data_IF_904713246417
#
_entry.id   IF_904713246417
#
_cell.length_a   1.000
_cell.length_b   1.000
_cell.length_c   1.000
_cell.angle_alpha   90.00
_cell.angle_beta   90.00
_cell.angle_gamma   90.00
#
_symmetry.space_group_name_H-M   'P 1'
#
loop_
_entity.id
_entity.type
_entity.pdbx_description
1 polymer ?
#
# COMPACT_ATOMS: atom_id res chain seq x y z
N UNK A 1 -10.28 7.27 7.15
CA UNK A 1 -9.14 8.14 6.72
C UNK A 1 -8.35 7.77 6.04
N UNK A 2 -8.29 8.34 4.97
CA UNK A 2 -7.38 8.54 3.51
C UNK A 2 -6.70 8.98 3.80
N UNK A 3 -5.35 7.42 3.61
CA UNK A 3 -3.53 8.19 3.92
C UNK A 3 -3.21 8.80 2.62
N UNK A 4 -2.48 10.06 3.27
CA UNK A 4 -1.95 10.57 2.07
C UNK A 4 -0.54 9.63 1.87
N UNK A 5 -0.56 9.13 0.71
CA UNK A 5 0.64 8.97 0.37
C UNK A 5 1.51 9.87 -0.53
N UNK A 6 2.49 10.07 -0.85
CA UNK A 6 3.34 10.65 -1.65
C UNK A 6 3.63 10.21 -2.88
N UNK A 7 3.64 11.45 -3.74
CA UNK A 7 3.43 11.68 -5.04
C UNK A 7 4.60 11.07 -5.39
N UNK A 8 5.95 10.57 -5.21
CA UNK A 8 6.87 9.66 -5.09
C UNK A 8 8.04 9.44 -4.28
N UNK A 9 8.52 8.39 -4.20
CA UNK A 9 9.73 7.87 -3.40
C UNK A 9 10.71 9.45 -2.91
N UNK A 10 11.45 9.35 -1.90
CA UNK A 10 12.03 9.94 -1.14
C UNK A 10 13.18 9.91 -2.57
N UNK A 11 13.91 11.21 -2.38
CA UNK A 11 15.09 10.89 -3.25
C UNK A 11 16.41 10.68 -2.94
N UNK A 12 17.07 10.30 -3.40
CA UNK A 12 18.44 9.91 -3.05
C UNK A 12 19.14 10.82 -2.54
N UNK A 13 19.56 9.94 -1.08
CA UNK A 13 20.34 10.60 -0.39
C UNK A 13 21.53 11.86 -0.76
N UNK A 14 21.88 12.85 -0.53
CA UNK A 14 23.44 13.44 -0.66
C UNK A 14 24.42 12.87 -0.52
N UNK A 15 25.42 12.97 -1.35
CA UNK A 15 26.56 12.12 -1.35
C UNK A 15 27.44 12.80 -1.85
N UNK A 16 29.07 12.89 -1.22
CA UNK A 16 30.23 13.52 -1.78
C UNK A 16 30.59 13.16 -3.25
N UNK A 17 30.16 11.48 -3.50
CA UNK A 17 30.42 11.16 -4.30
C UNK A 17 29.11 10.76 -4.93
N UNK A 18 29.53 10.94 -6.72
CA UNK A 18 27.99 10.00 -7.34
C UNK A 18 28.12 9.06 -6.86
N UNK A 19 26.42 8.47 -6.84
CA UNK A 19 26.28 7.01 -6.31
C UNK A 19 26.49 6.10 -7.64
N UNK A 20 26.43 5.06 -7.12
CA UNK A 20 26.43 4.15 -8.60
C UNK A 20 25.64 3.66 -9.74
N UNK A 21 26.00 3.77 -11.25
CA UNK A 21 24.80 3.43 -11.72
C UNK A 21 23.88 2.37 -11.13
N UNK A 22 24.23 1.20 -10.94
CA UNK A 22 23.55 0.34 -10.62
C UNK A 22 22.43 0.86 -9.61
N UNK A 23 22.98 1.83 -8.23
CA UNK A 23 22.24 2.47 -6.98
C UNK A 23 21.32 3.40 -7.78
N UNK A 24 21.37 4.08 -8.74
CA UNK A 24 20.95 4.95 -10.17
C UNK A 24 19.44 4.41 -10.71
N UNK A 25 19.91 3.11 -11.19
CA UNK A 25 19.06 2.52 -11.65
C UNK A 25 18.00 1.84 -11.05
N UNK A 26 18.36 1.26 -9.62
CA UNK A 26 17.67 0.46 -8.95
C UNK A 26 16.58 1.89 -8.67
N UNK A 27 17.10 2.75 -7.82
CA UNK A 27 16.36 4.07 -7.62
C UNK A 27 14.89 3.99 -8.95
N UNK A 28 15.67 4.58 -9.76
CA UNK A 28 14.96 4.75 -11.36
C UNK A 28 13.56 3.30 -11.12
N UNK A 29 13.88 2.33 -11.03
CA UNK A 29 12.92 1.14 -11.16
C UNK A 29 12.09 1.22 -9.86
N UNK A 30 12.71 1.26 -9.06
CA UNK A 30 11.50 1.43 -7.91
C UNK A 30 11.14 2.89 -7.86
N UNK A 31 11.20 3.63 -8.39
CA UNK A 31 10.83 5.10 -8.22
C UNK A 31 9.26 5.02 -9.44
N UNK A 32 9.58 4.39 -10.30
CA UNK A 32 8.93 4.16 -11.78
C UNK A 32 8.08 3.43 -11.15
N UNK A 33 8.26 2.23 -10.58
CA UNK A 33 7.12 0.87 -10.28
C UNK A 33 6.41 1.86 -9.34
N UNK A 34 6.84 2.37 -8.45
CA UNK A 34 5.82 3.27 -7.18
C UNK A 34 4.70 4.09 -7.47
N UNK A 35 5.28 4.78 -8.74
CA UNK A 35 4.35 5.83 -9.67
C UNK A 35 3.30 5.03 -10.27
N UNK A 36 3.62 3.69 -10.72
CA UNK A 36 2.54 3.06 -11.46
C UNK A 36 1.52 2.88 -10.77
N UNK A 37 2.13 2.23 -9.36
CA UNK A 37 1.49 1.39 -8.63
C UNK A 37 0.55 2.50 -7.80
N UNK A 38 1.09 3.80 -7.43
CA UNK A 38 -0.19 4.85 -7.09
C UNK A 38 -1.58 4.98 -8.18
N UNK A 39 -0.79 4.88 -9.44
CA UNK A 39 -1.55 4.67 -10.79
C UNK A 39 -2.67 4.38 -10.72
N UNK A 40 -2.24 3.23 -10.62
CA UNK A 40 -3.26 1.70 -10.60
C UNK A 40 -4.31 2.18 -9.23
N UNK A 41 -3.87 2.47 -7.99
CA UNK A 41 -4.80 2.88 -6.96
C UNK A 41 -5.94 4.22 -7.04
N UNK A 42 -5.27 5.20 -7.68
CA UNK A 42 -6.12 6.18 -8.37
C UNK A 42 -7.28 5.92 -9.25
N UNK A 43 -7.26 5.23 -9.97
CA UNK A 43 -8.15 4.75 -11.00
C UNK A 43 -9.73 4.22 -10.14
N UNK A 44 -10.83 4.70 -10.78
CA UNK A 44 -12.15 4.95 -9.93
C UNK A 44 -12.98 3.01 -10.06
N UNK A 45 -12.44 2.89 -11.32
CA UNK A 45 -12.73 1.65 -11.31
C UNK A 45 -11.79 0.50 -11.72
N UNK A 46 -11.17 0.22 -9.84
CA UNK A 46 -10.22 -0.02 -9.69
C UNK A 46 -10.52 -2.00 -9.90
N UNK A 47 -10.08 -3.20 -10.53
CA UNK A 47 -10.08 -4.49 -10.85
C UNK A 47 -9.22 -5.16 -9.46
N UNK A 48 -10.16 -6.03 -8.87
CA UNK A 48 -9.33 -6.57 -7.69
C UNK A 48 -7.51 -7.41 -7.93
N UNK A 49 -8.17 -7.82 -9.08
CA UNK A 49 -7.03 -8.79 -9.22
C UNK A 49 -5.71 -7.85 -9.71
N UNK A 50 -5.74 -6.78 -10.42
CA UNK A 50 -4.87 -6.16 -10.84
C UNK A 50 -4.38 -5.32 -9.35
N UNK A 51 -5.24 -5.41 -8.29
CA UNK A 51 -4.63 -4.24 -7.27
C UNK A 51 -3.76 -5.59 -6.25
N UNK A 52 -4.35 -6.65 -6.10
CA UNK A 52 -3.76 -8.09 -5.53
C UNK A 52 -2.05 -8.19 -6.46
N UNK A 53 -2.24 -7.95 -7.85
CA UNK A 53 -0.54 -8.57 -8.89
C UNK A 53 0.27 -7.41 -8.45
N UNK A 54 -0.70 -5.56 -8.19
CA UNK A 54 0.76 -4.94 -7.83
C UNK A 54 0.92 -4.76 -6.52
N UNK A 55 0.28 -4.81 -5.58
CA UNK A 55 0.87 -5.55 -4.41
C UNK A 55 1.56 -6.77 -4.47
N UNK A 56 1.50 -7.99 -5.18
CA UNK A 56 2.68 -9.26 -4.81
C UNK A 56 4.03 -8.27 -5.69
N UNK A 57 3.78 -7.78 -6.80
CA UNK A 57 5.04 -7.16 -7.54
C UNK A 57 5.86 -6.11 -6.69
N UNK A 58 5.45 -5.21 -5.80
CA UNK A 58 6.15 -4.30 -4.83
C UNK A 58 6.74 -5.14 -3.77
N UNK A 59 6.46 -6.30 -3.08
CA UNK A 59 6.60 -7.51 -2.07
C UNK A 59 7.75 -8.07 -2.69
N UNK A 60 7.37 -8.87 -4.19
CA UNK A 60 8.36 -9.43 -4.63
C UNK A 60 9.51 -9.32 -5.22
N UNK A 61 9.32 -7.76 -5.91
CA UNK A 61 10.23 -7.27 -6.58
C UNK A 61 10.85 -5.90 -6.29
N UNK A 62 10.01 -4.96 -5.48
CA UNK A 62 10.46 -3.92 -5.19
C UNK A 62 11.31 -3.68 -3.82
N UNK A 63 10.99 -4.65 -2.61
CA UNK A 63 11.67 -4.98 -1.01
C UNK A 63 13.05 -5.86 -1.54
N UNK A 64 13.02 -6.38 -2.29
CA UNK A 64 14.58 -7.48 -2.80
C UNK A 64 15.56 -6.25 -3.30
N UNK A 65 14.92 -5.40 -4.25
CA UNK A 65 15.73 -4.33 -5.02
C UNK A 65 16.11 -3.29 -4.00
N UNK A 66 15.36 -2.91 -3.07
CA UNK A 66 15.43 -1.74 -1.70
C UNK A 66 16.28 -2.68 -0.58
N UNK A 67 16.80 -3.69 -0.19
CA UNK A 67 17.50 -4.54 0.06
C UNK A 67 18.92 -4.70 0.05
N UNK A 68 18.84 -4.81 -1.16
CA UNK A 68 20.19 -5.25 -1.86
C UNK A 68 20.86 -3.37 -2.11
N UNK A 69 19.84 -2.12 -2.28
CA UNK A 69 20.76 -0.97 -2.42
C UNK A 69 20.86 -0.60 -0.95
N UNK A 70 20.79 -1.44 -0.03
CA UNK A 70 21.58 -1.23 1.51
C UNK A 70 22.75 -1.90 1.19
N UNK A 71 23.18 -2.48 0.85
CA UNK A 71 24.22 -3.21 0.65
C UNK A 71 25.11 -2.31 -0.31
N UNK A 72 24.48 -1.09 -0.74
CA UNK A 72 25.42 -0.19 -1.74
C UNK A 72 25.93 1.13 -0.50
N UNK A 73 25.71 0.83 0.75
CA UNK A 73 25.93 1.88 1.39
C UNK A 73 24.84 3.12 1.74
N UNK A 74 23.66 2.73 0.88
CA UNK A 74 22.48 3.65 1.45
C UNK A 74 22.46 3.97 3.10
N UNK A 75 21.85 5.10 3.24
CA UNK A 75 21.85 5.17 4.73
C UNK A 75 20.71 5.02 5.22
N UNK A 76 21.00 3.86 6.27
CA UNK A 76 19.59 2.95 6.63
C UNK A 76 18.55 3.73 6.85
N UNK A 77 18.27 4.82 7.65
CA UNK A 77 16.82 5.56 7.86
C UNK A 77 16.19 6.20 6.13
N UNK A 78 17.22 6.40 5.63
CA UNK A 78 16.61 6.63 4.00
C UNK A 78 15.90 5.46 3.93
N UNK A 79 16.25 3.89 3.71
CA UNK A 79 15.74 2.64 3.42
C UNK A 79 14.91 2.25 4.64
N UNK A 80 14.77 2.53 5.49
CA UNK A 80 13.19 2.55 6.38
C UNK A 80 11.97 3.15 5.86
N UNK A 81 12.26 4.44 5.35
CA UNK A 81 11.38 5.57 4.91
C UNK A 81 11.26 5.06 3.45
N UNK A 82 11.10 4.44 2.84
CA UNK A 82 10.72 4.11 1.59
C UNK A 82 10.64 2.59 1.58
N UNK A 83 10.84 1.75 2.41
CA UNK A 83 10.31 0.36 3.62
C UNK A 83 8.65 0.82 3.77
N UNK A 84 8.49 1.75 4.51
CA UNK A 84 7.32 2.16 5.19
C UNK A 84 6.82 2.67 4.00
N UNK A 85 7.32 3.51 3.30
CA UNK A 85 5.89 4.23 1.85
C UNK A 85 5.59 2.82 1.49
N UNK A 86 6.48 1.78 1.07
CA UNK A 86 5.93 0.75 0.27
C UNK A 86 5.05 -0.07 0.61
N UNK A 87 5.46 -0.67 2.25
CA UNK A 87 4.04 -1.07 2.74
C UNK A 87 2.98 -0.47 2.84
N UNK A 88 2.97 1.08 3.26
CA UNK A 88 1.87 1.60 3.23
C UNK A 88 1.14 1.38 1.67
N UNK A 89 1.68 1.37 0.55
CA UNK A 89 1.21 1.50 -0.94
C UNK A 89 0.79 0.37 -0.68
N UNK A 90 1.11 -1.00 -0.60
CA UNK A 90 0.68 -2.68 -0.62
C UNK A 90 -0.15 -2.17 0.43
N UNK A 91 -0.50 -2.11 1.60
CA UNK A 91 -1.87 -1.66 2.57
C UNK A 91 -3.14 -1.67 1.63
N UNK A 92 -2.43 -0.32 1.07
CA UNK A 92 -3.69 0.49 0.35
C UNK A 92 -4.37 -0.35 -0.78
N UNK A 93 -3.35 -1.05 -1.47
CA UNK A 93 -3.95 -1.63 -2.52
C UNK A 93 -4.59 -2.93 -2.05
N UNK A 94 -4.11 -3.53 -0.87
CA UNK A 94 -4.67 -4.80 -0.29
C UNK A 94 -6.42 -4.64 0.10
N UNK A 95 -6.65 -3.13 0.80
CA UNK A 95 -7.81 -2.50 0.80
C UNK A 95 -8.74 -2.12 0.52
N UNK A 96 -8.18 -1.45 -1.06
CA UNK A 96 -8.70 -1.57 -1.92
C UNK A 96 -9.24 -2.51 -3.29
N UNK A 97 -8.33 -3.49 -2.38
CA UNK A 97 -8.67 -4.96 -3.44
C UNK A 97 -10.06 -5.64 -3.04
N UNK A 98 -9.99 -5.51 -1.62
CA UNK A 98 -10.62 -5.88 -0.79
C UNK A 98 -12.25 -5.26 -1.07
N UNK A 99 -12.43 -3.75 -0.67
CA UNK A 99 -13.18 -3.31 -1.56
C UNK A 99 -13.38 -3.16 -2.33
N UNK A 100 -13.11 -3.72 -3.84
CA UNK A 100 -13.46 -3.63 -5.20
C UNK A 100 -13.97 -5.52 -5.05
N UNK A 101 -13.59 -6.33 -4.23
CA UNK A 101 -14.17 -7.74 -4.51
C UNK A 101 -15.81 -7.41 -3.47
N UNK A 102 -15.74 -6.55 -3.19
CA UNK A 102 -17.45 -6.31 -2.23
C UNK A 102 -17.55 -6.86 -0.48
N UNK A 103 -16.19 -7.10 -0.18
CA UNK A 103 -16.05 -8.22 1.06
C UNK A 103 -16.09 -7.21 2.26
N UNK A 104 -15.63 -5.96 2.53
CA UNK A 104 -16.57 -5.11 2.37
C UNK A 104 -17.60 -4.59 3.30
N UNK A 105 -18.33 -4.49 2.31
CA UNK A 105 -20.53 -4.86 2.35
C UNK A 105 -20.56 -5.55 3.14
N UNK A 106 -20.38 -6.91 3.77
CA UNK A 106 -21.04 -7.81 4.33
C UNK A 106 -20.71 -7.79 5.69
N UNK A 107 -19.27 -6.99 5.85
CA UNK A 107 -18.70 -7.07 7.75
C UNK A 107 -19.80 -6.02 8.12
N UNK A 108 -20.18 -4.94 7.54
CA UNK A 108 -21.55 -3.64 8.49
C UNK A 108 -22.73 -4.10 8.22
N UNK A 109 -22.96 -5.64 7.81
CA UNK A 109 -24.25 -6.50 7.44
C UNK A 109 -25.02 -6.76 7.79
N UNK A 110 -24.39 -7.54 9.28
CA UNK A 110 -24.07 -8.28 10.37
C UNK A 110 -23.17 -7.47 11.63
N UNK A 111 -23.87 -6.38 11.72
CA UNK A 111 -23.94 -5.72 13.67
C UNK A 111 -24.79 -5.41 13.37
N UNK A 112 -25.46 -6.09 14.86
CA UNK A 112 -26.26 -6.15 15.92
C UNK A 112 -28.00 -5.04 15.79
N UNK A 113 -28.54 -6.01 15.65
CA UNK A 113 -29.77 -5.94 15.78
C UNK A 113 -30.66 -5.69 17.16
N UNK A 114 -30.59 -4.92 17.84
CA UNK A 114 -30.90 -4.97 19.22
C UNK A 114 -32.10 -6.00 19.44
N UNK A 115 -32.35 -7.16 20.45
CA UNK A 115 -33.37 -7.81 20.44
C UNK A 115 -34.15 -7.09 21.02
N UNK A 116 -35.34 -7.03 20.23
CA UNK A 116 -36.53 -6.48 20.88
C UNK A 116 -37.34 -7.44 21.59
N UNK A 117 -37.76 -6.92 22.71
CA UNK A 117 -38.16 -7.42 24.05
C UNK A 117 -39.64 -7.59 24.03
N UNK A 118 -39.92 -8.90 24.27
CA UNK A 118 -41.90 -9.55 24.42
C UNK A 118 -42.54 -8.37 24.78
N UNK A 119 -43.09 -7.40 24.40
CA UNK A 119 -44.63 -7.19 25.06
C UNK A 119 -44.80 -7.69 25.70
N UNK A 120 -45.09 -7.50 27.08
CA UNK A 120 -45.61 -7.87 28.22
C UNK A 120 -47.17 -7.14 27.98
N UNK A 121 -48.25 -8.09 27.94
CA UNK A 121 -49.78 -7.95 27.97
C UNK A 121 -49.95 -6.47 28.48
N UNK A 122 -50.92 -5.38 28.42
CA UNK A 122 -51.64 -5.09 29.43
C UNK A 122 -52.96 -5.91 29.23
N UNK A 123 -53.38 -6.22 30.28
CA UNK A 123 -54.83 -6.53 30.87
C UNK A 123 -55.27 -5.24 31.62
N UNK A 124 -56.45 -4.74 31.13
CA UNK A 124 -57.67 -4.29 31.91
C UNK A 124 -58.34 -3.02 30.67
#
# INVERSE_FOLDING_TARGET
>A
MALTLPQSLPALPENPEPWSTNTLAAYNVLNTSYIHALGVLRQESGDPVRYKLVSSNIVDNMIPILERMGTDGLPQEWLERCAYILGRLVYELQVSALAAEGIFRDAVGKGCAPAETPQAGAYL
#
